data_IF_066166326499
#
_entry.id   IF_066166326499
#
_cell.length_a   1.000
_cell.length_b   1.000
_cell.length_c   1.000
_cell.angle_alpha   90.00
_cell.angle_beta   90.00
_cell.angle_gamma   90.00
#
_symmetry.space_group_name_H-M   'P 1'
#
loop_
_entity.id
_entity.type
_entity.pdbx_description
1 polymer ?
#
# COMPACT_ATOMS: atom_id res chain seq x y z
N UNK A 1 38.67 -29.52 -66.17
CA UNK A 1 38.19 -30.62 -65.55
C UNK A 1 37.40 -29.31 -64.79
N UNK A 2 35.71 -28.89 -65.04
CA UNK A 2 35.48 -28.02 -64.08
C UNK A 2 34.48 -28.80 -63.46
N UNK A 3 34.44 -28.70 -61.88
CA UNK A 3 33.61 -28.44 -61.42
C UNK A 3 33.29 -27.22 -60.44
N UNK A 4 31.79 -26.85 -60.57
CA UNK A 4 31.33 -25.68 -60.03
C UNK A 4 30.20 -26.17 -58.62
N UNK A 5 30.69 -25.34 -57.67
CA UNK A 5 30.26 -25.01 -56.24
C UNK A 5 28.98 -24.36 -56.04
N UNK A 6 27.82 -25.18 -55.98
CA UNK A 6 26.70 -24.51 -56.18
C UNK A 6 26.07 -24.07 -54.26
N UNK A 7 26.40 -23.33 -54.25
CA UNK A 7 25.79 -22.56 -53.07
C UNK A 7 24.63 -22.03 -52.31
N UNK A 8 23.56 -23.21 -51.91
CA UNK A 8 22.22 -22.85 -51.46
C UNK A 8 22.20 -21.79 -50.23
N UNK A 9 21.30 -20.89 -50.90
CA UNK A 9 20.96 -19.75 -49.93
C UNK A 9 19.52 -19.94 -48.89
N UNK A 10 19.95 -19.78 -47.95
CA UNK A 10 18.88 -20.28 -46.82
C UNK A 10 18.52 -18.69 -46.47
N UNK A 11 16.88 -18.47 -46.14
CA UNK A 11 16.32 -17.07 -46.28
C UNK A 11 16.92 -16.84 -44.88
N UNK A 12 16.90 -15.95 -44.19
CA UNK A 12 16.67 -15.26 -42.41
C UNK A 12 15.34 -15.36 -41.84
N UNK A 13 15.35 -16.12 -40.73
CA UNK A 13 14.18 -16.99 -39.97
C UNK A 13 13.94 -15.80 -38.78
N UNK A 14 14.03 -14.43 -39.11
CA UNK A 14 14.53 -13.39 -38.40
C UNK A 14 12.85 -12.37 -38.22
N UNK A 15 12.06 -12.23 -38.78
CA UNK A 15 10.91 -11.70 -38.68
C UNK A 15 9.39 -12.11 -38.12
N UNK A 16 9.29 -13.63 -38.26
CA UNK A 16 8.12 -13.61 -37.33
C UNK A 16 8.47 -13.77 -35.61
N UNK A 17 9.15 -13.73 -35.01
CA UNK A 17 9.33 -13.63 -33.63
C UNK A 17 8.73 -11.98 -33.09
N UNK A 18 9.21 -11.07 -34.04
CA UNK A 18 9.04 -9.72 -33.57
C UNK A 18 7.48 -9.02 -33.65
N UNK A 19 6.62 -10.08 -34.52
CA UNK A 19 5.17 -9.52 -34.19
C UNK A 19 4.46 -9.81 -33.24
N UNK A 20 5.35 -11.27 -33.13
CA UNK A 20 4.37 -11.52 -31.78
C UNK A 20 4.54 -11.65 -30.25
N UNK A 21 6.23 -10.58 -30.17
CA UNK A 21 5.95 -9.96 -29.23
C UNK A 21 5.58 -8.45 -28.99
N UNK A 22 5.26 -7.87 -30.19
CA UNK A 22 4.63 -6.67 -30.22
C UNK A 22 3.47 -6.61 -29.75
N UNK A 23 2.81 -7.45 -30.25
CA UNK A 23 1.04 -8.07 -29.83
C UNK A 23 0.93 -8.30 -28.27
N UNK A 24 1.79 -9.06 -27.82
CA UNK A 24 1.59 -9.46 -26.19
C UNK A 24 1.56 -7.86 -25.80
N UNK A 25 2.78 -7.17 -26.04
CA UNK A 25 2.84 -5.83 -25.17
C UNK A 25 1.56 -4.71 -25.46
N UNK A 26 0.99 -4.71 -26.22
CA UNK A 26 -0.47 -4.28 -26.55
C UNK A 26 -1.26 -4.62 -25.76
N UNK A 27 -1.70 -5.51 -26.08
CA UNK A 27 -2.48 -6.43 -25.39
C UNK A 27 -2.62 -6.51 -23.01
N UNK A 28 -1.62 -6.11 -22.79
CA UNK A 28 -1.03 -6.08 -21.30
C UNK A 28 -1.14 -4.03 -20.62
N UNK A 29 -1.32 -3.45 -21.97
CA UNK A 29 -1.16 -2.07 -21.68
C UNK A 29 -2.75 -1.92 -21.71
N UNK A 30 -3.91 -2.48 -22.67
CA UNK A 30 -5.26 -2.76 -22.94
C UNK A 30 -5.07 -2.59 -21.51
N UNK A 31 -5.31 -3.71 -20.39
CA UNK A 31 -5.86 -4.31 -19.51
C UNK A 31 -5.10 -3.59 -18.02
N UNK A 32 -4.03 -2.99 -18.03
CA UNK A 32 -4.03 -1.95 -17.17
C UNK A 32 -4.29 -0.96 -17.01
N UNK A 33 -4.16 -0.26 -18.47
CA UNK A 33 -4.77 1.34 -18.86
C UNK A 33 -6.48 1.30 -18.43
N UNK A 34 -7.09 0.58 -19.03
CA UNK A 34 -8.83 0.60 -18.78
C UNK A 34 -9.30 0.63 -17.67
N UNK A 35 -8.35 0.24 -16.45
CA UNK A 35 -8.79 -0.01 -15.49
C UNK A 35 -8.70 1.15 -14.32
N UNK A 36 -7.76 1.93 -14.82
CA UNK A 36 -7.19 3.51 -14.07
C UNK A 36 -8.27 4.29 -14.96
N UNK A 37 -8.92 4.33 -15.66
CA UNK A 37 -9.71 5.98 -16.65
C UNK A 37 -10.99 5.52 -16.27
N UNK A 38 -11.71 5.03 -15.43
CA UNK A 38 -13.32 4.85 -14.84
C UNK A 38 -13.71 5.19 -13.75
N UNK A 39 -13.23 6.44 -12.95
CA UNK A 39 -13.54 6.69 -11.64
C UNK A 39 -12.95 8.50 -11.70
N UNK A 40 -12.69 8.84 -12.65
CA UNK A 40 -12.87 10.57 -12.99
C UNK A 40 -14.05 11.21 -13.59
N UNK A 41 -15.37 11.59 -13.57
CA UNK A 41 -15.56 12.64 -14.18
C UNK A 41 -17.58 11.37 -14.13
N UNK A 42 -17.97 12.13 -12.86
CA UNK A 42 -19.65 12.42 -13.01
C UNK A 42 -19.76 12.54 -11.57
N UNK A 43 -19.66 14.23 -11.50
CA UNK A 43 -20.45 15.05 -10.73
C UNK A 43 -20.35 16.30 -11.54
N UNK A 44 -21.43 16.85 -12.05
CA UNK A 44 -21.86 18.25 -12.58
C UNK A 44 -22.89 18.71 -11.78
N UNK A 45 -23.12 19.77 -11.75
CA UNK A 45 -24.02 20.82 -10.91
C UNK A 45 -24.79 20.36 -10.19
N UNK A 46 -24.41 21.26 -8.98
CA UNK A 46 -25.87 21.60 -7.70
C UNK A 46 -26.39 22.76 -8.57
N UNK A 47 -27.81 22.94 -7.68
CA UNK A 47 -28.13 24.34 -7.84
C UNK A 47 -28.56 24.48 -6.17
N UNK A 48 -28.25 25.92 -6.22
CA UNK A 48 -28.66 26.53 -4.93
C UNK A 48 -29.95 26.56 -3.97
N UNK A 49 -30.44 26.91 -3.23
CA UNK A 49 -31.33 28.13 -2.63
C UNK A 49 -31.99 27.58 -1.67
N UNK A 50 -31.98 27.99 -0.67
CA UNK A 50 -32.41 28.05 1.30
C UNK A 50 -34.53 28.39 1.45
N UNK A 51 -34.85 27.49 2.06
CA UNK A 51 -36.20 27.59 1.87
C UNK A 51 -36.75 26.71 3.57
N UNK A 52 -36.79 27.74 4.75
CA UNK A 52 -37.53 28.01 5.82
C UNK A 52 -38.52 26.66 6.23
N UNK A 53 -38.75 26.69 7.43
CA UNK A 53 -40.02 25.95 8.75
C UNK A 53 -40.85 24.60 7.87
N UNK A 54 -41.25 23.82 9.26
CA UNK A 54 -41.21 24.20 10.71
C UNK A 54 -41.55 22.56 11.44
N UNK A 55 -41.68 22.72 12.45
CA UNK A 55 -41.36 21.70 13.66
C UNK A 55 -43.29 21.43 13.94
N UNK A 56 -43.63 20.02 13.66
CA UNK A 56 -44.33 19.49 15.30
C UNK A 56 -43.68 18.14 15.80
N UNK A 57 -43.63 17.72 16.82
CA UNK A 57 -44.29 17.42 17.86
C UNK A 57 -44.51 16.00 18.16
N UNK A 58 -44.00 16.11 19.80
CA UNK A 58 -44.31 14.30 20.33
C UNK A 58 -45.37 13.90 20.78
N UNK A 59 -45.73 12.71 20.77
CA UNK A 59 -46.90 12.29 21.57
C UNK A 59 -46.45 10.74 22.08
N UNK A 60 -46.33 10.53 23.27
CA UNK A 60 -46.55 8.80 23.46
C UNK A 60 -47.56 8.67 23.65
N UNK A 61 -48.11 7.05 24.09
CA UNK A 61 -49.35 7.15 24.70
C UNK A 61 -48.41 5.62 26.28
N UNK A 62 -48.97 5.76 27.12
CA UNK A 62 -49.10 5.60 28.12
C UNK A 62 -50.18 4.51 28.35
N UNK A 63 -50.03 2.92 28.71
CA UNK A 63 -51.20 2.02 28.87
C UNK A 63 -50.86 0.97 30.08
N UNK A 64 -51.44 0.71 31.61
CA UNK A 64 -50.97 0.12 32.14
C UNK A 64 -52.93 -0.14 32.97
N UNK A 65 -53.32 -1.43 33.11
CA UNK A 65 -53.07 -1.69 34.54
C UNK A 65 -53.34 -3.48 34.80
N UNK A 66 -53.09 -3.76 36.01
CA UNK A 66 -53.42 -4.82 37.10
C UNK A 66 -53.70 -6.28 36.54
N UNK A 67 -53.60 -7.61 37.26
CA UNK A 67 -53.88 -7.52 38.23
C UNK A 67 -53.94 -9.01 38.60
N UNK A 68 -52.85 -9.38 39.89
CA UNK A 68 -52.95 -10.58 41.18
C UNK A 68 -52.92 -12.35 40.69
N UNK A 69 -52.34 -12.93 41.81
CA UNK A 69 -51.01 -13.72 42.37
C UNK A 69 -51.10 -14.57 42.51
N UNK A 70 -50.01 -15.99 42.93
CA UNK A 70 -49.90 -16.50 44.22
C UNK A 70 -48.97 -16.41 44.91
N UNK A 71 -49.42 -16.75 46.09
CA UNK A 71 -48.41 -16.43 47.46
C UNK A 71 -47.96 -18.31 47.84
N UNK A 72 -46.77 -18.80 48.03
CA UNK A 72 -45.93 -19.74 48.54
C UNK A 72 -44.89 -19.30 49.71
N UNK A 73 -44.87 -19.72 50.60
CA UNK A 73 -44.40 -19.14 51.72
C UNK A 73 -42.59 -19.97 52.22
N UNK A 74 -42.08 -19.94 53.20
CA UNK A 74 -40.58 -19.79 53.24
C UNK A 74 -39.92 -21.29 53.60
N UNK A 75 -38.58 -20.70 52.82
CA UNK A 75 -37.84 -21.76 53.82
C UNK A 75 -36.09 -20.92 53.63
N UNK A 76 -35.33 -20.56 55.10
CA UNK A 76 -33.90 -19.79 55.01
C UNK A 76 -33.81 -21.19 56.36
N UNK A 77 -32.26 -21.53 55.77
CA UNK A 77 -31.28 -20.12 56.54
C UNK A 77 -29.72 -21.01 55.85
N UNK A 78 -29.10 -19.74 55.88
CA UNK A 78 -27.64 -19.59 56.43
C UNK A 78 -26.18 -20.40 55.49
N UNK A 79 -25.45 -19.56 56.12
CA UNK A 79 -24.91 -18.69 55.54
C UNK A 79 -23.57 -18.29 54.23
N UNK A 80 -22.63 -17.05 54.08
CA UNK A 80 -21.52 -16.97 53.91
C UNK A 80 -20.71 -17.27 52.69
N UNK A 81 -20.65 -16.03 51.98
CA UNK A 81 -19.41 -16.26 50.92
C UNK A 81 -19.37 -14.62 50.70
N UNK A 82 -18.06 -14.53 50.79
CA UNK A 82 -17.40 -12.94 50.62
C UNK A 82 -17.92 -12.50 49.04
N UNK A 83 -18.08 -11.58 48.72
CA UNK A 83 -18.30 -10.52 47.84
C UNK A 83 -16.59 -10.10 47.26
N UNK A 84 -16.05 -10.81 46.22
CA UNK A 84 -15.02 -9.79 45.60
C UNK A 84 -15.76 -8.92 44.53
N UNK A 85 -14.99 -7.73 45.35
CA UNK A 85 -14.61 -6.58 44.70
C UNK A 85 -14.08 -6.49 43.17
N UNK A 86 -14.47 -7.02 42.28
CA UNK A 86 -14.04 -7.54 40.58
C UNK A 86 -13.91 -5.36 40.62
N UNK A 87 -12.94 -4.83 41.01
CA UNK A 87 -12.45 -3.79 40.23
C UNK A 87 -12.48 -4.03 38.93
N UNK A 88 -13.27 -3.04 37.84
CA UNK A 88 -13.15 -3.76 36.52
C UNK A 88 -11.68 -3.36 35.91
N UNK A 89 -11.24 -4.15 35.74
CA UNK A 89 -9.47 -3.89 35.30
C UNK A 89 -9.76 -4.01 33.65
N UNK A 90 -9.94 -2.79 33.01
CA UNK A 90 -10.05 -2.80 31.53
C UNK A 90 -9.32 -3.91 31.00
N UNK A 91 -9.85 -4.64 30.27
CA UNK A 91 -9.20 -5.67 29.59
C UNK A 91 -9.93 -5.18 28.32
N UNK A 92 -8.06 -4.40 27.63
CA UNK A 92 -7.93 -4.17 26.37
C UNK A 92 -6.67 -3.75 25.61
N UNK A 93 -6.09 -3.03 26.50
CA UNK A 93 -4.62 -2.64 26.35
C UNK A 93 -3.67 -3.62 26.35
N UNK A 94 -3.35 -4.68 27.19
CA UNK A 94 -2.29 -5.67 27.49
C UNK A 94 -2.47 -7.05 26.13
N UNK A 95 -3.42 -6.91 25.52
CA UNK A 95 -3.42 -8.35 24.23
C UNK A 95 -4.08 -7.43 22.91
N UNK A 96 -3.76 -6.14 22.29
CA UNK A 96 -4.06 -5.71 20.90
C UNK A 96 -2.94 -6.00 20.11
N UNK A 97 -3.36 -6.05 18.75
CA UNK A 97 -2.03 -5.98 18.16
C UNK A 97 -1.65 -4.58 17.87
N UNK A 98 -1.97 -3.74 18.27
CA UNK A 98 -1.26 -2.13 18.52
C UNK A 98 -0.26 -2.00 18.76
N UNK A 99 0.25 -3.32 20.11
CA UNK A 99 1.74 -3.53 21.10
C UNK A 99 2.66 -3.57 19.69
N UNK A 100 2.43 -4.97 18.29
CA UNK A 100 2.66 -5.23 17.73
C UNK A 100 3.19 -4.17 16.62
N UNK A 101 2.23 -3.33 16.57
CA UNK A 101 2.05 -2.35 15.15
C UNK A 101 2.90 -1.23 15.48
N UNK A 102 3.56 -0.77 16.77
CA UNK A 102 3.39 0.63 17.67
C UNK A 102 4.65 0.91 16.94
N UNK A 103 5.70 0.30 16.67
CA UNK A 103 6.91 0.15 15.74
C UNK A 103 7.05 0.36 14.71
N UNK A 104 5.95 0.02 13.55
CA UNK A 104 5.77 0.21 12.44
C UNK A 104 4.84 2.06 12.22
N UNK A 105 3.99 2.43 13.46
CA UNK A 105 3.28 3.48 13.12
C UNK A 105 4.23 4.67 13.59
N UNK A 106 5.08 4.19 14.41
CA UNK A 106 6.26 4.88 14.97
C UNK A 106 6.89 5.55 13.52
N UNK A 107 7.56 4.61 12.92
CA UNK A 107 8.34 4.86 11.90
C UNK A 107 7.85 5.45 11.03
N UNK A 108 6.66 5.13 10.18
CA UNK A 108 5.93 5.38 9.88
C UNK A 108 4.98 7.43 9.75
N UNK A 109 4.69 7.74 11.42
CA UNK A 109 4.78 9.04 11.27
C UNK A 109 6.51 9.73 11.22
N UNK A 110 7.32 8.96 11.39
CA UNK A 110 9.08 9.73 11.27
C UNK A 110 8.85 9.66 10.22
N UNK A 111 8.86 8.91 9.11
CA UNK A 111 8.99 8.80 7.86
C UNK A 111 8.24 10.14 7.11
N UNK A 112 7.10 10.39 7.41
CA UNK A 112 6.32 11.51 6.99
C UNK A 112 6.22 12.18 7.15
N UNK A 113 7.38 13.14 8.51
CA UNK A 113 7.70 14.23 8.74
C UNK A 113 8.99 14.45 8.09
N UNK A 114 9.82 13.59 7.69
CA UNK A 114 11.01 13.48 6.32
C UNK A 114 11.02 13.90 5.24
N UNK A 115 9.19 13.21 4.56
CA UNK A 115 8.78 13.53 3.32
C UNK A 115 8.66 15.08 3.10
N UNK A 116 7.86 15.36 4.30
CA UNK A 116 7.45 17.14 4.51
C UNK A 116 8.56 17.97 4.70
N UNK A 117 9.38 17.60 5.39
CA UNK A 117 11.01 18.48 5.20
C UNK A 117 11.26 18.08 3.56
N UNK A 118 11.31 17.02 3.05
CA UNK A 118 12.09 16.93 2.01
C UNK A 118 11.02 18.06 0.38
N UNK A 119 9.55 17.58 1.06
CA UNK A 119 8.85 18.45 -0.03
C UNK A 119 9.07 20.21 0.35
N UNK A 120 9.26 20.32 1.69
CA UNK A 120 9.05 21.85 2.03
C UNK A 120 10.59 22.38 1.04
N UNK A 121 12.12 21.28 1.35
CA UNK A 121 13.11 21.63 0.86
C UNK A 121 13.08 22.20 -0.77
N UNK A 122 12.33 21.32 -0.93
CA UNK A 122 12.04 21.13 -2.84
C UNK A 122 11.30 22.29 -3.40
N UNK A 123 10.70 22.40 -2.85
CA UNK A 123 9.53 24.09 -2.63
C UNK A 123 10.25 25.31 -2.46
N UNK A 124 11.03 25.14 -1.81
CA UNK A 124 12.35 26.48 -1.36
C UNK A 124 13.41 26.54 -2.42
N UNK A 125 13.82 25.45 -2.81
CA UNK A 125 14.62 25.72 -4.23
C UNK A 125 13.83 26.54 -5.40
N UNK A 126 12.25 25.49 -5.50
CA UNK A 126 11.62 26.10 -6.66
C UNK A 126 11.87 25.73 -7.78
N UNK A 127 10.85 25.78 -8.89
CA UNK A 127 11.44 25.24 -10.44
C UNK A 127 11.79 26.83 -10.63
N UNK A 128 12.68 26.69 -11.88
CA UNK A 128 12.60 25.73 -12.82
C UNK A 128 13.97 24.50 -12.32
N UNK A 129 14.13 24.24 -11.15
CA UNK A 129 15.25 23.40 -10.17
C UNK A 129 16.37 23.83 -11.28
N UNK A 130 16.98 24.83 -11.05
CA UNK A 130 18.11 24.95 -12.42
C UNK A 130 19.42 23.79 -11.56
N UNK A 131 19.22 23.59 -9.94
CA UNK A 131 20.31 23.28 -9.51
C UNK A 131 19.31 22.22 -8.06
N UNK A 132 19.73 21.13 -7.99
CA UNK A 132 19.77 20.57 -7.07
C UNK A 132 20.75 20.58 -5.82
N UNK A 133 20.51 21.29 -4.58
CA UNK A 133 21.51 21.32 -3.64
C UNK A 133 21.89 20.47 -2.82
N UNK A 134 23.03 19.81 -2.49
CA UNK A 134 23.61 18.79 -1.34
C UNK A 134 22.61 18.92 -0.44
N UNK A 135 21.84 19.72 0.07
CA UNK A 135 21.10 19.78 1.43
C UNK A 135 19.64 19.41 1.14
N UNK A 136 19.33 19.76 -0.18
CA UNK A 136 17.95 18.88 -0.88
C UNK A 136 17.65 17.77 -0.90
N UNK A 137 18.88 17.27 -1.64
CA UNK A 137 19.24 16.07 -1.69
C UNK A 137 19.63 14.89 -1.02
N UNK A 138 20.17 15.55 0.23
CA UNK A 138 20.54 14.59 1.85
C UNK A 138 18.83 14.21 1.82
N UNK A 139 17.83 15.34 2.69
CA UNK A 139 16.70 15.58 2.44
C UNK A 139 15.67 14.89 1.87
N UNK A 140 16.01 14.17 0.43
CA UNK A 140 15.19 13.46 0.01
C UNK A 140 15.88 11.94 0.32
N UNK A 141 17.05 11.90 0.45
CA UNK A 141 17.35 10.70 0.58
C UNK A 141 17.29 10.09 2.32
N UNK A 142 17.25 11.06 2.83
CA UNK A 142 16.73 10.84 4.35
C UNK A 142 15.28 10.52 4.39
N UNK A 143 14.43 10.53 3.67
CA UNK A 143 12.97 10.03 3.64
C UNK A 143 13.07 8.50 3.18
N UNK A 144 14.14 7.80 3.56
CA UNK A 144 14.05 6.30 3.24
C UNK A 144 12.79 5.47 4.03
N UNK A 145 12.48 4.33 3.01
CA UNK A 145 11.44 3.78 3.09
C UNK A 145 11.90 2.16 4.00
N UNK A 146 13.14 1.79 3.56
CA UNK A 146 13.12 0.35 4.30
C UNK A 146 13.06 0.59 5.99
N UNK A 147 13.60 1.00 6.90
CA UNK A 147 13.39 1.18 8.29
C UNK A 147 11.91 0.96 8.03
N UNK A 148 10.73 1.52 7.30
CA UNK A 148 9.76 1.54 7.77
C UNK A 148 8.97 -0.14 7.23
N UNK A 149 9.27 -0.51 6.03
CA UNK A 149 9.02 -1.75 5.68
C UNK A 149 9.41 -2.67 6.81
N UNK A 150 10.83 -3.09 7.26
CA UNK A 150 10.81 -3.85 8.19
C UNK A 150 10.44 -4.02 9.65
N UNK A 151 9.47 -3.48 9.85
CA UNK A 151 8.89 -3.13 11.42
C UNK A 151 7.18 -3.48 10.46
N UNK A 152 6.92 -3.28 9.42
CA UNK A 152 5.57 -4.35 9.29
C UNK A 152 5.63 -6.15 10.07
N UNK A 153 4.69 -6.28 11.15
CA UNK A 153 4.58 -7.47 11.21
C UNK A 153 4.17 -8.54 10.49
N UNK A 154 4.91 -9.63 10.33
CA UNK A 154 4.22 -11.07 9.60
C UNK A 154 2.64 -11.36 10.48
N UNK A 155 1.88 -12.04 8.91
CA UNK A 155 0.73 -12.70 9.84
C UNK A 155 -0.47 -11.46 10.52
N UNK A 156 -0.45 -10.52 9.70
CA UNK A 156 -1.82 -9.73 10.32
C UNK A 156 -2.61 -9.97 9.75
N UNK A 157 -4.14 -9.89 10.33
CA UNK A 157 -5.51 -10.58 9.81
C UNK A 157 -5.98 -9.18 8.39
N UNK A 158 -6.29 -10.15 7.79
CA UNK A 158 -6.87 -9.61 5.73
C UNK A 158 -6.92 -7.88 6.27
N UNK A 159 -7.84 -7.31 7.15
CA UNK A 159 -7.93 -6.27 7.53
C UNK A 159 -7.03 -5.12 7.73
N UNK A 160 -6.55 -5.82 8.98
CA UNK A 160 -5.18 -4.91 9.42
C UNK A 160 -3.94 -4.84 8.37
N UNK A 161 -4.00 -6.08 7.75
CA UNK A 161 -2.38 -6.07 6.57
C UNK A 161 -3.14 -5.01 5.65
N UNK A 162 -4.48 -5.15 5.05
CA UNK A 162 -4.99 -3.67 4.00
C UNK A 162 -4.83 -2.40 4.79
N UNK A 163 -5.02 -2.25 5.78
CA UNK A 163 -4.58 -0.98 6.46
C UNK A 163 -3.17 -0.80 6.36
N UNK A 164 -2.20 -1.14 6.82
CA UNK A 164 -0.82 -1.10 7.00
C UNK A 164 -0.39 -1.26 5.65
N UNK A 165 -0.53 -2.21 4.66
CA UNK A 165 0.12 -1.64 3.51
C UNK A 165 -0.32 -0.81 2.67
N UNK A 166 -1.58 -0.23 2.54
CA UNK A 166 -1.85 1.24 2.21
C UNK A 166 -1.29 2.32 3.03
N UNK A 167 -1.03 2.75 4.51
CA UNK A 167 -0.26 3.32 4.95
C UNK A 167 1.15 3.55 4.13
N UNK A 168 2.33 2.06 4.13
CA UNK A 168 3.13 1.95 3.82
C UNK A 168 3.30 2.42 2.06
N UNK A 169 1.71 2.04 0.97
CA UNK A 169 1.93 2.92 -0.06
C UNK A 169 1.54 4.36 -0.47
N UNK A 170 1.05 4.70 0.71
CA UNK A 170 1.19 6.12 0.71
C UNK A 170 2.59 6.58 0.72
N UNK A 171 3.27 6.00 1.96
CA UNK A 171 4.25 6.77 2.11
C UNK A 171 5.45 6.70 0.77
N UNK A 172 5.02 5.44 0.26
CA UNK A 172 5.94 4.93 -1.05
C UNK A 172 5.84 5.55 -2.23
N UNK A 173 4.46 6.16 -2.38
CA UNK A 173 4.12 6.86 -3.56
C UNK A 173 4.98 8.13 -2.99
N UNK A 174 4.72 9.10 -2.20
CA UNK A 174 5.14 10.15 -2.12
C UNK A 174 6.88 9.98 -2.19
N UNK A 175 7.36 9.25 -1.19
CA UNK A 175 8.92 9.46 -1.78
C UNK A 175 9.48 8.98 -3.41
N UNK A 176 8.45 8.17 -4.24
CA UNK A 176 8.96 8.11 -5.31
C UNK A 176 8.66 9.11 -5.99
N UNK A 177 7.66 10.09 -5.77
CA UNK A 177 7.04 11.46 -6.67
C UNK A 177 8.01 12.43 -6.19
N UNK A 178 9.12 12.43 -4.96
CA UNK A 178 10.08 12.90 -5.09
C UNK A 178 11.60 12.86 -5.41
N UNK A 179 11.73 11.39 -6.38
CA UNK A 179 12.89 10.59 -6.17
C UNK A 179 14.01 11.24 -6.74
N UNK A 180 13.66 12.53 -8.05
CA UNK A 180 14.68 12.61 -9.22
C UNK A 180 14.91 14.15 -8.40
N UNK A 181 14.49 14.19 -7.15
CA UNK A 181 15.43 15.17 -6.16
C UNK A 181 16.85 14.61 -5.72
N UNK A 182 17.07 13.90 -5.95
CA UNK A 182 18.31 12.67 -4.74
C UNK A 182 19.50 13.01 -5.25
N UNK A 183 19.47 13.93 -7.02
CA UNK A 183 20.52 13.59 -7.15
C UNK A 183 21.32 15.15 -7.66
N UNK A 184 22.35 15.47 -7.12
CA UNK A 184 23.24 16.61 -6.91
C UNK A 184 23.83 16.87 -8.38
N UNK A 185 23.34 18.57 -8.58
CA UNK A 185 23.80 19.48 -9.79
C UNK A 185 22.26 19.46 -10.85
N UNK A 186 22.54 19.88 -12.07
CA UNK A 186 21.05 20.33 -12.35
C UNK A 186 20.11 19.20 -12.53
N UNK A 187 18.73 19.52 -12.48
CA UNK A 187 17.44 18.24 -12.78
C UNK A 187 17.41 18.71 -13.87
N UNK A 188 17.59 16.87 -13.83
CA UNK A 188 17.47 16.11 -15.10
C UNK A 188 17.15 14.74 -14.92
N UNK A 189 15.37 14.50 -14.41
CA UNK A 189 14.71 13.88 -14.71
C UNK A 189 14.53 13.37 -16.37
N UNK A 190 13.93 12.17 -16.37
CA UNK A 190 14.44 11.32 -17.81
C UNK A 190 12.96 12.10 -18.63
N UNK A 191 13.40 12.68 -19.62
CA UNK A 191 12.40 13.58 -20.77
C UNK A 191 11.49 12.45 -21.91
N UNK A 192 10.25 13.10 -21.86
CA UNK A 192 10.02 12.39 -23.47
C UNK A 192 9.90 13.50 -24.57
N UNK A 193 9.64 13.29 -25.83
CA UNK A 193 9.86 14.24 -26.65
C UNK A 193 8.90 15.21 -26.54
N UNK A 194 9.55 17.14 -26.46
CA UNK A 194 8.87 18.31 -26.21
C UNK A 194 8.45 18.29 -24.36
N UNK A 195 8.99 17.26 -23.82
CA UNK A 195 8.58 17.91 -22.16
C UNK A 195 10.12 18.75 -21.92
N UNK A 196 9.87 19.62 -20.87
CA UNK A 196 11.14 20.10 -20.08
C UNK A 196 10.86 19.69 -18.69
N UNK A 197 12.39 19.66 -18.03
CA UNK A 197 12.58 19.36 -16.93
C UNK A 197 11.82 19.79 -15.47
N UNK A 198 11.19 21.06 -15.92
CA UNK A 198 10.20 21.47 -14.83
C UNK A 198 8.92 21.00 -15.12
N UNK A 199 8.49 20.91 -16.03
CA UNK A 199 6.96 19.63 -16.12
C UNK A 199 7.45 18.77 -15.79
N UNK A 200 8.07 17.52 -15.87
CA UNK A 200 8.36 16.38 -15.31
C UNK A 200 8.59 16.89 -14.24
N UNK A 201 9.42 17.28 -13.24
CA UNK A 201 9.56 17.49 -11.75
C UNK A 201 7.89 18.30 -11.50
N UNK A 202 7.51 19.11 -12.12
CA UNK A 202 6.05 19.42 -11.28
C UNK A 202 5.34 18.11 -11.18
N UNK A 203 5.18 17.12 -12.14
CA UNK A 203 4.19 16.04 -12.91
C UNK A 203 4.59 15.02 -11.50
N UNK A 204 5.85 14.72 -11.25
CA UNK A 204 6.25 13.64 -10.62
C UNK A 204 5.76 14.12 -8.94
N UNK A 205 5.89 15.84 -8.44
CA UNK A 205 5.28 15.82 -7.42
C UNK A 205 3.80 15.99 -7.15
N UNK A 206 3.60 16.14 -8.20
CA UNK A 206 1.90 16.02 -8.13
C UNK A 206 0.92 14.89 -7.78
N UNK A 207 2.05 13.62 -8.49
CA UNK A 207 1.50 11.96 -8.23
C UNK A 207 1.59 11.80 -6.94
N UNK A 208 2.48 12.61 -5.83
CA UNK A 208 2.18 12.13 -4.33
C UNK A 208 1.15 12.82 -3.72
N UNK A 209 0.88 13.73 -3.95
CA UNK A 209 0.04 14.92 -3.42
C UNK A 209 -1.55 13.92 -2.85
N UNK A 210 -2.25 13.12 -3.43
CA UNK A 210 -3.20 12.39 -2.80
C UNK A 210 -2.90 11.68 -1.73
N UNK A 211 -1.55 10.70 -1.78
CA UNK A 211 -1.41 10.36 -0.77
C UNK A 211 -0.88 11.22 0.51
N UNK A 212 0.05 12.31 0.43
CA UNK A 212 0.10 13.10 1.12
C UNK A 212 -1.08 13.71 2.29
N UNK A 213 -1.95 14.04 0.71
CA UNK A 213 -3.33 14.29 1.99
C UNK A 213 -4.35 13.30 3.15
N UNK A 214 -3.96 12.19 2.46
CA UNK A 214 -4.79 10.68 3.30
C UNK A 214 -4.19 10.39 4.41
N UNK A 215 -2.78 10.60 4.13
CA UNK A 215 -1.97 9.70 5.28
C UNK A 215 -2.30 10.03 6.67
N UNK A 216 -2.60 10.64 6.97
CA UNK A 216 -2.63 11.21 8.96
C UNK A 216 -4.56 10.27 8.97
N UNK A 217 -4.99 10.13 7.78
CA UNK A 217 -5.95 9.65 8.04
C UNK A 217 -6.56 7.96 8.02
N UNK A 218 -5.48 7.41 6.81
CA UNK A 218 -5.15 6.18 7.01
C UNK A 218 -4.15 5.78 7.89
N UNK A 219 -3.19 6.41 8.89
CA UNK A 219 -2.05 6.06 9.88
C UNK A 219 -3.58 6.02 10.91
N UNK A 220 -3.90 6.95 11.37
CA UNK A 220 -5.12 6.98 11.93
C UNK A 220 -6.08 6.06 12.44
N UNK A 221 -6.65 5.35 11.10
CA UNK A 221 -7.35 4.08 10.94
C UNK A 221 -6.64 3.07 10.88
N UNK A 222 -5.69 3.09 10.62
CA UNK A 222 -4.90 1.81 11.03
C UNK A 222 -4.08 1.50 12.28
N UNK A 223 -3.84 2.63 13.06
CA UNK A 223 -4.24 2.67 14.34
C UNK A 223 -5.65 2.37 15.11
N UNK A 224 -6.44 2.73 15.13
CA UNK A 224 -8.19 2.16 15.59
C UNK A 224 -8.20 0.91 15.33
N UNK A 225 -7.78 0.11 13.99
CA UNK A 225 -8.06 -0.85 13.78
C UNK A 225 -7.09 -1.81 14.65
N UNK A 226 -6.09 -1.47 14.75
CA UNK A 226 -4.77 -2.32 15.33
C UNK A 226 -5.20 -2.40 16.96
N UNK A 227 -5.45 -1.03 17.52
CA UNK A 227 -6.31 -1.34 19.00
C UNK A 227 -7.12 -2.36 19.19
N UNK A 228 -8.31 -2.44 18.15
CA UNK A 228 -9.62 -3.15 18.50
C UNK A 228 -9.24 -4.53 17.52
N UNK A 229 -7.75 -4.93 16.77
CA UNK A 229 -7.69 -6.67 16.79
C UNK A 229 -7.15 -6.78 17.77
N UNK A 230 -7.28 -8.57 18.17
CA UNK A 230 -6.48 -9.39 19.35
C UNK A 230 -4.96 -9.20 18.74
N UNK A 231 -4.69 -9.81 20.09
CA UNK A 231 -3.02 -10.13 19.97
C UNK A 231 -2.92 -10.85 18.91
N UNK A 232 -1.87 -10.75 17.72
CA UNK A 232 -1.22 -11.34 16.83
C UNK A 232 0.04 -12.22 16.65
N UNK A 233 0.00 -13.56 16.46
CA UNK A 233 0.71 -14.34 16.92
C UNK A 233 2.15 -14.28 16.35
N UNK A 234 3.33 -14.50 17.29
CA UNK A 234 5.00 -14.77 16.50
C UNK A 234 4.96 -15.17 15.66
N UNK A 235 5.73 -15.37 14.17
CA UNK A 235 5.62 -16.05 13.13
C UNK A 235 6.97 -16.46 12.87
N UNK A 236 7.49 -17.69 13.06
CA UNK A 236 9.07 -18.24 12.50
C UNK A 236 9.50 -17.13 11.12
N UNK A 237 10.78 -16.76 11.09
CA UNK A 237 11.12 -15.40 10.05
C UNK A 237 11.60 -16.58 8.65
N UNK A 238 11.58 -17.55 8.86
CA UNK A 238 11.70 -18.64 7.68
C UNK A 238 10.04 -19.08 7.30
N UNK A 239 8.91 -18.59 8.03
CA UNK A 239 7.46 -18.52 7.25
C UNK A 239 7.18 -17.64 6.03
N UNK A 240 6.32 -18.11 5.48
CA UNK A 240 5.76 -17.76 3.93
C UNK A 240 4.97 -16.37 4.48
N UNK A 241 4.46 -16.20 5.83
CA UNK A 241 3.82 -15.01 6.28
C UNK A 241 4.73 -13.98 6.69
N UNK A 242 6.16 -13.66 6.41
CA UNK A 242 7.05 -13.24 5.97
C UNK A 242 7.38 -12.87 4.70
N UNK A 243 7.83 -13.28 4.22
CA UNK A 243 7.71 -13.41 2.19
C UNK A 243 6.55 -12.69 1.95
N UNK A 244 5.35 -12.56 2.44
CA UNK A 244 3.94 -12.42 2.07
C UNK A 244 4.09 -10.58 2.22
N UNK A 245 4.63 -10.62 3.51
CA UNK A 245 4.70 -9.15 3.90
C UNK A 245 5.51 -8.68 2.90
N UNK A 246 6.58 -8.73 2.60
CA UNK A 246 7.93 -8.32 1.54
C UNK A 246 7.43 -8.19 0.04
N UNK A 247 6.54 -9.22 -0.09
CA UNK A 247 6.25 -9.72 -1.45
C UNK A 247 5.09 -8.10 -1.92
N UNK A 248 4.23 -7.72 -0.40
CA UNK A 248 3.38 -6.94 -0.53
C UNK A 248 4.08 -5.35 -0.53
N UNK A 249 5.24 -5.26 0.36
CA UNK A 249 6.18 -4.15 -0.06
C UNK A 249 6.58 -4.02 -1.19
N UNK A 250 7.25 -4.54 -1.88
CA UNK A 250 7.99 -5.00 -3.39
C UNK A 250 6.77 -4.43 -4.40
N UNK A 251 5.95 -4.56 -4.07
CA UNK A 251 4.89 -4.64 -4.84
C UNK A 251 4.72 -3.14 -4.94
N UNK A 252 4.37 -2.56 -3.81
CA UNK A 252 4.17 -1.03 -3.61
C UNK A 252 5.03 -0.47 -4.53
N UNK A 253 6.50 -0.78 -3.84
CA UNK A 253 7.33 -0.15 -4.23
C UNK A 253 7.57 -0.05 -6.22
N UNK A 254 7.64 -1.26 -6.57
CA UNK A 254 7.46 -1.01 -8.52
C UNK A 254 6.29 -0.51 -8.72
N UNK A 255 5.77 -0.60 -7.95
CA UNK A 255 4.36 0.35 -8.40
C UNK A 255 4.14 1.87 -8.63
N UNK A 256 5.35 2.19 -7.55
CA UNK A 256 5.26 3.82 -7.89
C UNK A 256 7.17 4.10 -8.16
N UNK A 257 7.91 3.15 -8.16
CA UNK A 257 9.18 3.74 -8.80
C UNK A 257 9.34 2.11 -9.61
N UNK A 258 8.93 1.58 -10.15
CA UNK A 258 9.63 0.62 -11.37
C UNK A 258 9.03 1.12 -12.88
N UNK A 259 9.57 0.92 -13.76
CA UNK A 259 9.21 1.06 -15.20
C UNK A 259 9.14 2.65 -15.33
N UNK A 260 10.24 3.32 -14.84
CA UNK A 260 10.15 4.94 -15.17
C UNK A 260 8.61 6.00 -14.42
N UNK A 261 8.30 4.85 -13.16
CA UNK A 261 6.85 5.10 -12.47
C UNK A 261 7.49 6.47 -11.49
N UNK A 262 6.94 7.43 -10.93
CA UNK A 262 7.27 8.45 -10.08
C UNK A 262 6.20 8.45 -9.05
N UNK A 263 5.85 7.50 -8.34
CA UNK A 263 4.89 7.69 -7.17
C UNK A 263 3.11 7.46 -7.67
N UNK A 264 2.46 8.16 -7.06
CA UNK A 264 0.69 7.95 -7.55
C UNK A 264 -0.05 6.81 -7.47
N UNK A 265 1.02 5.37 -7.73
CA UNK A 265 -0.21 4.27 -7.03
C UNK A 265 -0.28 3.87 -5.64
N UNK A 266 -1.82 3.83 -5.49
CA UNK A 266 -2.06 3.36 -4.14
C UNK A 266 -2.63 2.34 -3.83
N UNK A 267 -2.31 1.28 -3.24
CA UNK A 267 -2.99 -0.06 -3.10
C UNK A 267 -3.73 0.19 -2.06
N UNK A 268 -4.84 0.85 -2.23
CA UNK A 268 -6.41 0.82 -1.81
C UNK A 268 -7.04 -1.06 -1.26
N UNK A 269 -6.50 -2.07 -1.79
CA UNK A 269 -7.12 -3.25 -2.21
C UNK A 269 -4.98 -3.89 -2.20
N UNK A 270 -5.83 -5.36 -1.23
CA UNK A 270 -4.81 -6.05 -1.28
C UNK A 270 -4.41 -6.81 -2.52
N UNK A 271 -2.89 -6.62 -3.32
CA UNK A 271 -2.94 -7.67 -4.31
C UNK A 271 -2.76 -9.42 -4.16
N UNK A 272 -3.74 -9.87 -4.75
CA UNK A 272 -3.59 -11.44 -4.55
C UNK A 272 -2.47 -12.18 -4.85
N UNK A 273 -2.01 -12.75 -3.62
CA UNK A 273 -0.29 -13.58 -3.40
C UNK A 273 -0.83 -14.93 -3.94
N UNK A 274 -0.46 -15.58 -4.77
CA UNK A 274 -0.51 -17.23 -5.22
C UNK A 274 1.31 -18.10 -4.88
N UNK A 275 1.09 -18.79 -4.00
CA UNK A 275 2.18 -19.58 -4.17
C UNK A 275 1.97 -21.22 -4.96
N UNK A 276 2.73 -21.57 -5.59
CA UNK A 276 3.02 -22.10 -6.44
C UNK A 276 3.52 -23.44 -5.32
N UNK A 277 2.55 -24.90 -5.79
CA UNK A 277 2.55 -26.06 -4.63
C UNK A 277 4.46 -26.20 -5.08
N UNK A 278 4.93 -26.35 -6.62
CA UNK A 278 6.32 -27.18 -6.76
C UNK A 278 6.23 -25.41 -7.46
N UNK A 279 7.42 -25.11 -7.37
CA UNK A 279 8.48 -24.20 -8.42
C UNK A 279 8.62 -24.19 -9.64
N UNK A 280 7.41 -23.53 -10.53
CA UNK A 280 7.84 -23.82 -12.04
C UNK A 280 9.16 -23.34 -12.34
N UNK A 281 9.65 -23.86 -13.54
CA UNK A 281 11.18 -23.90 -13.56
C UNK A 281 10.99 -23.33 -15.43
N UNK A 282 10.75 -22.10 -15.58
CA UNK A 282 11.16 -21.36 -17.02
C UNK A 282 12.19 -21.74 -17.82
N UNK A 283 12.24 -21.26 -18.83
CA UNK A 283 14.22 -21.15 -19.74
C UNK A 283 15.09 -20.50 -19.13
N UNK A 284 14.62 -19.23 -18.23
CA UNK A 284 15.45 -18.56 -17.63
C UNK A 284 15.40 -18.64 -16.28
N UNK A 285 14.50 -18.79 -15.49
CA UNK A 285 14.37 -18.29 -13.98
C UNK A 285 13.21 -19.03 -13.61
N UNK A 286 13.49 -19.61 -11.81
CA UNK A 286 12.50 -20.79 -11.55
C UNK A 286 11.32 -19.51 -10.91
N UNK A 287 9.95 -19.77 -10.53
CA UNK A 287 9.05 -19.02 -9.76
C UNK A 287 8.54 -19.71 -9.19
N UNK A 288 8.49 -18.93 -7.72
CA UNK A 288 7.29 -19.50 -6.67
C UNK A 288 6.31 -19.12 -6.60
N UNK A 289 5.29 -18.46 -7.66
CA UNK A 289 3.97 -17.75 -7.52
C UNK A 289 3.98 -16.47 -8.04
N UNK A 290 2.75 -15.78 -7.59
CA UNK A 290 2.44 -14.95 -8.32
C UNK A 290 1.73 -13.90 -7.31
N UNK A 291 1.97 -12.29 -7.96
CA UNK A 291 1.28 -11.54 -6.91
C UNK A 291 0.48 -10.76 -8.12
N UNK A 292 -0.77 -10.80 -8.33
CA UNK A 292 -1.52 -9.87 -8.90
C UNK A 292 -1.19 -10.39 -10.37
N UNK A 293 -0.71 -11.35 -10.59
CA UNK A 293 -0.29 -12.17 -12.25
C UNK A 293 0.90 -11.81 -12.36
N UNK A 294 1.87 -10.89 -11.71
CA UNK A 294 3.61 -10.68 -11.37
C UNK A 294 4.32 -12.16 -10.50
N UNK A 295 5.11 -12.88 -11.94
CA UNK A 295 5.73 -13.83 -11.20
C UNK A 295 6.95 -13.71 -10.02
N UNK A 296 7.17 -14.03 -9.16
CA UNK A 296 8.18 -13.72 -8.09
C UNK A 296 9.20 -14.92 -7.85
N UNK A 297 10.28 -14.82 -7.46
CA UNK A 297 11.17 -15.59 -6.57
C UNK A 297 11.42 -15.46 -5.09
N UNK A 298 11.16 -16.20 -4.32
CA UNK A 298 11.18 -16.43 -3.04
C UNK A 298 12.31 -17.43 -2.21
N UNK A 299 13.15 -16.95 -2.13
CA UNK A 299 14.33 -17.83 -1.18
C UNK A 299 14.53 -17.75 0.33
N UNK A 300 14.57 -18.11 1.28
CA UNK A 300 15.19 -17.96 2.18
C UNK A 300 16.53 -18.99 3.04
N UNK A 301 17.45 -17.97 3.10
CA UNK A 301 18.73 -18.40 3.73
C UNK A 301 19.57 -17.04 5.14
N UNK A 302 18.79 -17.71 5.71
CA UNK A 302 18.66 -16.58 7.00
C UNK A 302 17.70 -15.18 7.07
N UNK A 303 17.60 -15.05 5.86
CA UNK A 303 16.67 -14.27 5.67
C UNK A 303 16.20 -14.18 4.60
N UNK A 304 14.86 -13.73 4.10
CA UNK A 304 14.06 -13.69 2.78
C UNK A 304 14.46 -12.74 1.66
N UNK A 305 14.98 -13.28 0.45
CA UNK A 305 15.00 -12.59 -0.87
C UNK A 305 14.28 -12.56 -1.54
N UNK A 306 13.21 -11.70 -1.96
CA UNK A 306 12.26 -11.41 -2.94
C UNK A 306 12.38 -10.58 -3.80
N UNK A 307 12.12 -11.45 -5.14
CA UNK A 307 12.64 -11.07 -6.74
C UNK A 307 10.93 -10.81 -7.11
N UNK A 308 11.07 -9.59 -8.02
CA UNK A 308 9.19 -9.12 -8.31
C UNK A 308 9.82 -9.30 -9.85
N UNK A 309 9.16 -10.33 -10.67
CA UNK A 309 9.49 -10.37 -12.25
C UNK A 309 8.60 -9.47 -12.91
N UNK A 310 9.28 -7.43 -13.06
CA UNK A 310 8.27 -6.61 -13.44
C UNK A 310 9.62 -6.01 -14.18
N UNK A 311 9.17 -4.73 -15.18
CA UNK A 311 10.08 -3.94 -15.45
C UNK A 311 10.96 -3.03 -14.97
#
# INVERSE_FOLDING_TARGET
MSTSSSSRHEPPRGRRHLAVVVAAVVTILIVIGGTALLVLRNHDSAPAGPGTTASPTSTAPSVSPSTTPPTVTPSTPTPDTTTPSTTPSTPSERASALRALTPFLTAAAKLDRQLQEAAAAINGAGPPWTTITPAVAAKVRAADLKPVARRIPAGLPPSLQQAVVLVYSDLSSRRHAISSFEIVGPFQPPLSAGETPTQVGLQQIRNGHAAAVRFDGDLAAARSLAAATPSIGKYPASSRKHAEVLLLVRYAELANGGCDTHGGAVLTRLPVIKWLEVPSVGTYWTTNGTINGLEFTAKFTGSWHIELLAC
#
